data_IF_872574132394
#
_entry.id   IF_872574132394
#
_cell.length_a   1.000
_cell.length_b   1.000
_cell.length_c   1.000
_cell.angle_alpha   90.00
_cell.angle_beta   90.00
_cell.angle_gamma   90.00
#
_symmetry.space_group_name_H-M   'P 1'
#
loop_
_entity.id
_entity.type
_entity.pdbx_description
1 polymer ?
#
# COMPACT_ATOMS: atom_id res chain seq x y z
N UNK A 1 25.15 -13.37 16.44
CA UNK A 1 24.35 -12.90 16.14
C UNK A 1 23.77 -12.12 16.26
N UNK A 2 23.62 -11.95 16.07
CA UNK A 2 23.12 -11.77 16.16
C UNK A 2 21.75 -10.78 15.52
N UNK A 3 22.08 -11.38 15.04
CA UNK A 3 21.47 -11.40 14.01
C UNK A 3 20.02 -10.11 14.66
N UNK A 4 20.40 -8.95 13.99
CA UNK A 4 19.17 -8.52 14.54
C UNK A 4 18.50 -8.42 13.60
N UNK A 5 17.11 -8.54 14.56
CA UNK A 5 15.79 -8.44 13.39
C UNK A 5 15.76 -7.17 12.62
N UNK A 6 16.03 -7.31 11.87
CA UNK A 6 16.16 -6.50 10.79
C UNK A 6 14.99 -6.56 9.88
N UNK A 7 13.72 -6.05 11.09
CA UNK A 7 12.79 -5.84 10.70
C UNK A 7 12.43 -5.15 9.69
N UNK A 8 12.86 -3.89 9.23
CA UNK A 8 12.26 -2.87 8.31
C UNK A 8 12.89 -4.11 6.96
N UNK A 9 13.94 -4.78 6.91
CA UNK A 9 13.94 -5.47 5.37
C UNK A 9 13.32 -6.34 5.14
N UNK A 10 12.27 -6.80 6.25
CA UNK A 10 11.15 -7.73 5.68
C UNK A 10 9.78 -7.20 5.98
N UNK A 11 9.88 -5.64 6.23
CA UNK A 11 8.35 -4.83 5.98
C UNK A 11 7.83 -5.30 5.22
N UNK A 12 6.42 -5.03 4.90
CA UNK A 12 5.39 -4.92 3.58
C UNK A 12 5.57 -3.65 3.64
N UNK A 13 4.85 -3.18 2.71
CA UNK A 13 4.54 -1.40 1.85
C UNK A 13 3.22 -2.45 1.27
N UNK A 14 2.22 -1.07 1.78
CA UNK A 14 1.18 -1.56 0.88
C UNK A 14 0.42 0.05 0.56
N UNK A 15 0.04 0.26 -0.98
CA UNK A 15 -0.21 1.31 -1.34
C UNK A 15 -2.01 1.42 -1.01
N UNK A 16 -2.09 2.56 -0.32
CA UNK A 16 -3.25 3.17 -0.05
C UNK A 16 -4.00 4.20 -0.54
N UNK A 17 -4.93 4.07 -1.13
CA UNK A 17 -5.73 5.05 -1.35
C UNK A 17 -7.18 5.02 -1.13
N UNK A 18 -8.77 5.47 -1.58
CA UNK A 18 -9.51 5.55 -1.29
C UNK A 18 -10.46 4.41 -1.77
N UNK A 19 -10.18 3.50 -2.74
CA UNK A 19 -10.07 2.71 -3.65
C UNK A 19 -10.75 1.77 -2.88
N UNK A 20 -12.08 0.88 -3.59
CA UNK A 20 -11.90 -0.88 -2.85
C UNK A 20 -11.03 -1.51 -2.78
N UNK A 21 -10.30 -1.14 -3.95
CA UNK A 21 -8.97 -2.28 -4.41
C UNK A 21 -8.22 -1.95 -3.60
N UNK A 22 -7.51 -0.80 -3.09
CA UNK A 22 -6.57 -0.31 -2.33
C UNK A 22 -6.86 -0.57 -0.43
N UNK A 23 -8.39 -0.97 -0.62
CA UNK A 23 -9.00 -1.36 0.86
C UNK A 23 -8.19 -2.86 1.14
N UNK A 24 -8.81 -3.91 -0.42
CA UNK A 24 -8.81 -5.35 -0.14
C UNK A 24 -7.37 -5.35 -0.41
N UNK A 25 -6.32 -4.73 -0.79
CA UNK A 25 -5.28 -4.80 -0.52
C UNK A 25 -4.09 -4.46 0.97
N UNK A 26 -4.89 -3.50 1.53
CA UNK A 26 -4.77 -3.20 3.10
C UNK A 26 -4.80 -3.96 3.69
N UNK A 27 -5.91 -5.10 3.65
CA UNK A 27 -6.36 -6.30 4.58
C UNK A 27 -5.40 -7.58 3.95
N UNK A 28 -5.15 -7.50 2.90
CA UNK A 28 -4.34 -8.46 2.47
C UNK A 28 -3.06 -8.51 2.59
N UNK A 29 -2.60 -7.44 2.70
CA UNK A 29 -0.85 -6.98 3.36
C UNK A 29 -0.73 -7.21 5.10
N UNK A 30 -2.44 -6.85 5.82
CA UNK A 30 -2.31 -7.23 7.12
C UNK A 30 -2.19 -8.19 7.55
N UNK A 31 -2.94 -9.07 6.47
CA UNK A 31 -2.98 -10.70 7.01
C UNK A 31 -1.52 -11.59 7.18
N UNK A 32 -0.71 -10.96 5.69
CA UNK A 32 0.55 -11.37 5.66
C UNK A 32 1.82 -11.01 6.71
N UNK A 33 1.73 -9.47 6.86
CA UNK A 33 2.49 -8.91 7.82
C UNK A 33 2.38 -9.75 9.23
N UNK A 34 1.11 -10.09 9.42
CA UNK A 34 0.74 -10.98 11.07
C UNK A 34 1.11 -12.51 10.61
N UNK A 35 1.44 -13.11 9.72
CA UNK A 35 1.48 -14.10 9.76
C UNK A 35 3.06 -14.24 9.36
N UNK A 36 3.51 -13.54 9.37
CA UNK A 36 5.24 -13.04 9.29
C UNK A 36 5.76 -12.73 10.25
N UNK A 37 5.29 -11.87 10.86
CA UNK A 37 5.65 -10.93 12.27
C UNK A 37 6.56 -9.82 12.05
N UNK A 38 5.76 -8.91 10.63
CA UNK A 38 7.11 -8.25 9.99
C UNK A 38 6.04 -7.17 10.37
N UNK A 39 7.02 -5.59 10.62
CA UNK A 39 5.76 -4.36 10.41
C UNK A 39 4.82 -4.08 8.91
N UNK A 40 4.63 -3.28 9.00
CA UNK A 40 3.77 -3.08 7.76
C UNK A 40 3.51 -1.82 7.58
N UNK A 41 3.63 -0.97 6.71
CA UNK A 41 3.83 0.24 6.02
C UNK A 41 2.72 0.58 5.08
N UNK A 42 1.64 1.63 5.36
CA UNK A 42 0.68 1.94 4.60
C UNK A 42 1.26 3.02 4.08
N UNK A 43 0.93 3.24 2.66
CA UNK A 43 2.07 4.65 2.38
C UNK A 43 0.84 4.96 1.18
N UNK A 44 0.70 6.39 1.98
CA UNK A 44 -0.09 7.19 0.58
C UNK A 44 0.59 8.07 -0.23
N UNK A 45 0.39 8.07 -1.11
CA UNK A 45 1.02 8.96 -2.48
C UNK A 45 0.24 10.42 -2.67
N UNK A 46 1.08 11.25 -2.30
CA UNK A 46 -0.15 12.60 -2.21
C UNK A 46 0.59 12.78 -3.88
N UNK A 47 -0.31 12.56 -5.09
CA UNK A 47 -0.06 12.82 -6.49
C UNK A 47 0.37 14.50 -6.17
N UNK A 48 0.81 15.00 -7.27
CA UNK A 48 0.98 16.50 -7.85
C UNK A 48 -0.39 17.17 -7.63
N UNK A 49 -1.24 17.61 -6.70
CA UNK A 49 -2.29 18.77 -7.19
C UNK A 49 -2.44 18.95 -8.85
N UNK A 50 -3.11 18.85 -9.50
CA UNK A 50 -3.09 20.42 -10.58
C UNK A 50 -3.46 21.49 -9.61
N UNK A 51 -2.60 22.45 -10.30
CA UNK A 51 -3.37 23.90 -9.76
C UNK A 51 -4.80 24.06 -9.69
N UNK A 52 -4.97 24.30 -8.30
CA UNK A 52 -6.72 24.58 -8.46
C UNK A 52 -7.53 23.61 -8.17
N UNK A 53 -6.83 22.36 -7.84
CA UNK A 53 -7.72 20.86 -7.59
C UNK A 53 -7.45 20.98 -5.80
N UNK A 54 -8.32 21.21 -5.51
CA UNK A 54 -8.96 20.82 -3.86
C UNK A 54 -9.35 19.52 -3.66
N UNK A 55 -8.42 18.80 -3.59
CA UNK A 55 -9.32 17.34 -2.90
C UNK A 55 -9.07 17.62 -1.25
N UNK A 56 -10.37 17.00 -0.93
CA UNK A 56 -10.62 17.12 0.56
C UNK A 56 -9.62 16.15 1.39
N UNK A 57 -8.54 16.47 2.14
CA UNK A 57 -7.49 15.42 2.59
C UNK A 57 -8.49 14.49 3.37
N UNK A 58 -8.70 12.86 2.83
CA UNK A 58 -9.19 11.63 2.93
C UNK A 58 -8.64 11.70 3.96
N UNK A 59 -8.56 11.42 5.64
CA UNK A 59 -7.80 11.48 6.57
C UNK A 59 -7.41 9.45 6.42
N UNK A 60 -6.40 9.53 5.50
CA UNK A 60 -5.78 8.44 5.26
C UNK A 60 -5.18 7.34 6.55
N UNK A 61 -4.30 8.09 7.21
CA UNK A 61 -4.53 7.61 8.33
C UNK A 61 -4.89 6.84 9.47
N UNK A 62 -6.57 7.74 9.42
CA UNK A 62 -7.64 7.03 10.44
C UNK A 62 -7.87 5.78 9.33
N UNK A 63 -8.46 6.44 8.03
CA UNK A 63 -8.77 5.02 7.34
C UNK A 63 -8.06 3.55 7.71
N UNK A 64 -6.72 3.62 8.12
CA UNK A 64 -5.86 2.49 7.91
C UNK A 64 -6.32 2.54 9.36
N UNK A 65 -6.23 2.90 10.05
CA UNK A 65 -6.30 2.37 12.00
C UNK A 65 -7.92 2.01 11.81
N UNK A 66 -8.84 2.31 11.22
CA UNK A 66 -9.98 1.66 11.26
C UNK A 66 -10.23 0.28 10.92
N UNK A 67 -9.48 0.21 9.84
CA UNK A 67 -9.36 -1.17 8.91
C UNK A 67 -9.02 -2.18 9.09
N UNK A 68 -7.78 -1.39 10.19
CA UNK A 68 -6.77 -2.55 10.67
C UNK A 68 -7.25 -3.30 12.29
N UNK A 69 -7.95 -2.23 12.61
CA UNK A 69 -8.30 -2.44 14.13
C UNK A 69 -9.41 -3.62 14.23
N UNK A 70 -9.86 -4.12 13.44
CA UNK A 70 -10.98 -5.00 13.22
C UNK A 70 -10.15 -6.41 12.86
N UNK A 71 -8.76 -6.05 12.00
CA UNK A 71 -8.32 -7.73 11.83
C UNK A 71 -6.89 -7.79 12.17
N UNK A 72 -6.59 -7.06 12.64
CA UNK A 72 -5.15 -7.19 13.10
C UNK A 72 -4.71 -6.30 14.32
N UNK A 73 -5.51 -6.01 15.21
CA UNK A 73 -5.16 -5.37 16.43
C UNK A 73 -3.94 -4.87 16.84
N UNK A 74 -2.94 -6.35 16.97
CA UNK A 74 -1.77 -6.82 17.36
C UNK A 74 -0.72 -5.88 16.23
N UNK A 75 -1.17 -5.64 15.13
CA UNK A 75 -0.26 -5.44 14.09
C UNK A 75 0.33 -4.07 14.17
N UNK A 76 1.93 -4.21 14.14
CA UNK A 76 2.67 -2.86 14.18
C UNK A 76 2.48 -2.35 12.78
N UNK A 77 1.74 -1.08 12.71
CA UNK A 77 1.40 -0.44 11.45
C UNK A 77 1.81 1.15 11.35
N UNK A 78 2.95 1.67 10.62
CA UNK A 78 2.94 2.68 10.19
C UNK A 78 2.08 2.92 8.89
N UNK A 79 1.65 4.49 9.12
CA UNK A 79 1.43 5.22 8.10
C UNK A 79 1.90 6.19 7.63
N UNK A 80 2.50 6.34 6.18
CA UNK A 80 3.26 7.36 5.81
C UNK A 80 2.64 8.08 4.38
N UNK A 81 3.05 9.54 4.67
CA UNK A 81 1.70 10.08 3.20
C UNK A 81 3.22 11.21 2.87
N UNK A 82 3.61 10.45 1.62
CA UNK A 82 4.37 10.98 0.81
C UNK A 82 3.91 11.41 -0.09
N UNK A 83 5.08 12.60 -0.52
CA UNK A 83 4.84 13.60 -2.28
C UNK A 83 4.89 12.93 -3.30
N UNK A 84 4.02 12.89 -4.22
CA UNK A 84 4.99 12.41 -5.60
C UNK A 84 3.84 11.39 -6.26
N UNK A 85 4.12 11.31 -7.50
CA UNK A 85 3.46 9.78 -8.07
C UNK A 85 3.48 8.48 -7.35
N UNK A 86 2.13 7.81 -7.26
CA UNK A 86 2.74 6.90 -6.43
C UNK A 86 3.26 5.19 -7.05
N UNK A 87 3.90 5.57 -7.76
CA UNK A 87 4.37 4.80 -8.39
C UNK A 87 6.03 4.60 -7.67
N UNK A 88 6.26 6.15 -8.15
CA UNK A 88 7.45 6.41 -7.69
C UNK A 88 7.65 6.49 -6.14
N UNK A 89 6.92 7.05 -5.59
CA UNK A 89 6.88 7.03 -4.12
C UNK A 89 6.77 5.70 -3.44
N UNK A 90 6.38 4.60 -3.88
CA UNK A 90 6.57 3.25 -3.64
C UNK A 90 7.35 2.64 -3.65
N UNK A 91 7.76 2.67 -4.65
CA UNK A 91 9.61 2.28 -5.02
C UNK A 91 10.70 3.16 -4.24
N UNK A 92 10.29 4.44 -3.72
CA UNK A 92 11.67 5.40 -3.23
C UNK A 92 11.27 4.48 -1.52
N UNK A 93 9.79 4.31 -0.97
CA UNK A 93 9.89 3.70 0.43
C UNK A 93 10.11 2.74 0.28
N UNK A 94 10.39 1.49 -0.46
CA UNK A 94 10.73 0.58 -0.53
C UNK A 94 12.12 0.81 -0.45
N UNK A 95 12.76 1.04 -1.50
CA UNK A 95 14.52 1.10 -1.34
C UNK A 95 14.50 1.66 0.17
N UNK A 96 14.49 3.20 0.29
CA UNK A 96 14.40 3.64 2.00
C UNK A 96 14.49 2.68 3.14
N UNK A 97 13.76 1.87 3.06
CA UNK A 97 12.67 1.51 4.12
C UNK A 97 13.22 0.12 4.06
N UNK A 98 14.11 -0.81 2.88
CA UNK A 98 14.62 -2.23 2.89
C UNK A 98 13.06 -2.93 3.51
N UNK A 99 12.48 -2.67 2.32
CA UNK A 99 10.45 -3.34 2.09
C UNK A 99 11.37 -4.76 1.71
N UNK A 100 10.75 -5.54 2.20
CA UNK A 100 10.69 -6.63 1.05
C UNK A 100 9.82 -7.70 0.13
N UNK A 101 8.78 -6.33 0.07
CA UNK A 101 7.42 -6.79 -0.50
C UNK A 101 6.35 -5.77 -0.78
N UNK A 102 5.85 -5.12 -1.33
CA UNK A 102 5.29 -4.35 -2.17
C UNK A 102 3.81 -4.99 -2.57
N UNK A 103 2.37 -3.93 -1.73
CA UNK A 103 1.26 -4.57 -2.14
C UNK A 103 0.37 -3.65 -2.44
N UNK A 104 -0.25 -3.86 -3.80
CA UNK A 104 -0.97 -2.98 -4.20
C UNK A 104 -2.71 -3.34 -4.50
N UNK A 105 -3.44 -2.08 -5.04
CA UNK A 105 -4.67 -2.83 -5.53
C UNK A 105 -4.46 -3.05 -7.04
N UNK A 106 -5.60 -3.87 -7.25
CA UNK A 106 -5.53 -4.45 -8.85
C UNK A 106 -5.68 -2.79 -9.93
N UNK A 107 -6.76 -1.50 -9.18
CA UNK A 107 -7.03 -0.42 -9.56
C UNK A 107 -6.50 0.73 -8.62
N UNK A 108 -6.68 1.53 -8.94
CA UNK A 108 -6.73 2.72 -7.95
C UNK A 108 -7.63 3.91 -8.15
N UNK A 109 -7.97 5.12 -7.41
CA UNK A 109 -8.80 5.77 -7.55
C UNK A 109 -8.84 6.32 -9.14
N UNK A 110 -9.57 6.55 -9.99
CA UNK A 110 -9.55 6.98 -11.32
C UNK A 110 -9.57 6.16 -12.25
N UNK A 111 -9.21 5.26 -11.89
CA UNK A 111 -9.14 4.23 -13.20
C UNK A 111 -10.48 3.24 -13.41
N UNK A 112 -10.58 2.98 -14.52
CA UNK A 112 -12.16 2.33 -15.08
C UNK A 112 -11.43 1.23 -15.94
N UNK A 113 -12.56 0.37 -15.93
CA UNK A 113 -12.47 -0.89 -16.80
C UNK A 113 -12.03 -2.05 -15.98
N UNK A 114 -11.42 -3.15 -16.75
CA UNK A 114 -11.09 -4.75 -16.02
C UNK A 114 -9.53 -4.98 -15.60
N UNK A 115 -8.87 -3.54 -16.70
CA UNK A 115 -7.20 -3.59 -16.55
C UNK A 115 -6.74 -3.56 -15.58
N UNK A 116 -5.46 -4.03 -15.38
CA UNK A 116 -4.70 -3.67 -14.40
C UNK A 116 -4.51 -2.12 -14.57
N UNK A 117 -4.46 -1.28 -13.45
CA UNK A 117 -4.00 0.02 -13.30
C UNK A 117 -2.63 0.66 -13.62
N UNK A 118 -2.25 1.51 -13.37
CA UNK A 118 -1.23 1.89 -14.09
C UNK A 118 0.19 2.08 -13.08
N UNK A 119 -0.32 2.30 -11.72
CA UNK A 119 0.44 2.28 -10.88
C UNK A 119 0.69 0.97 -10.83
N UNK A 120 -0.27 -0.17 -10.39
CA UNK A 120 0.00 -1.76 -10.25
C UNK A 120 1.06 -2.30 -11.65
N UNK A 121 0.58 -1.78 -12.55
CA UNK A 121 1.76 -2.24 -13.68
C UNK A 121 2.71 -2.04 -13.80
N UNK A 122 2.98 -0.56 -13.56
CA UNK A 122 4.32 0.15 -13.45
C UNK A 122 4.95 -0.24 -12.07
N UNK A 123 4.57 -0.94 -11.07
CA UNK A 123 5.05 -1.27 -10.17
C UNK A 123 5.98 -2.59 -10.60
N UNK A 124 4.85 -3.72 -11.24
CA UNK A 124 5.58 -4.69 -11.52
C UNK A 124 6.43 -4.90 -12.31
N UNK A 125 6.41 -3.99 -13.64
CA UNK A 125 7.70 -3.68 -14.46
C UNK A 125 8.81 -3.42 -13.65
N UNK A 126 9.10 -2.52 -12.47
CA UNK A 126 9.95 -1.60 -11.96
C UNK A 126 10.37 -2.13 -10.91
N UNK A 127 9.95 -3.04 -9.91
CA UNK A 127 9.83 -3.08 -8.81
C UNK A 127 11.47 -4.44 -8.46
N UNK A 128 12.24 -4.15 -7.50
CA UNK A 128 12.95 -5.33 -7.64
C UNK A 128 12.79 -5.98 -6.14
N UNK A 129 11.55 -6.18 -5.67
CA UNK A 129 11.29 -6.51 -4.50
C UNK A 129 9.69 -7.32 -5.11
N UNK A 130 9.40 -8.46 -4.63
CA UNK A 130 8.49 -8.88 -5.73
C UNK A 130 6.78 -8.08 -4.85
N UNK A 131 5.47 -8.08 -5.78
CA UNK A 131 4.56 -7.18 -5.99
C UNK A 131 3.75 -7.80 -5.77
N UNK A 132 2.58 -8.09 -5.14
CA UNK A 132 1.59 -8.48 -4.89
C UNK A 132 0.10 -7.55 -5.10
N UNK A 133 -0.39 -7.86 -6.32
CA UNK A 133 -1.58 -7.12 -6.91
C UNK A 133 -2.45 -8.07 -6.50
N UNK A 134 -3.90 -6.97 -5.90
CA UNK A 134 -4.89 -7.25 -5.03
C UNK A 134 -5.96 -7.22 -5.78
N UNK A 135 -6.85 -8.16 -5.99
CA UNK A 135 -8.66 -7.67 -6.27
C UNK A 135 -9.65 -6.98 -5.45
N UNK A 136 -10.50 -6.73 -5.67
CA UNK A 136 -11.38 -6.46 -4.87
C UNK A 136 -11.84 -7.63 -5.02
N UNK A 137 -12.82 -8.69 -3.62
CA UNK A 137 -13.49 -9.01 -3.88
C UNK A 137 -14.97 -8.87 -3.88
N UNK A 138 -15.56 -7.74 -4.54
CA UNK A 138 -16.61 -7.42 -5.28
C UNK A 138 -17.12 -8.83 -6.12
N UNK A 139 -18.07 -9.40 -5.73
CA UNK A 139 -18.97 -10.28 -6.33
C UNK A 139 -19.28 -9.73 -7.54
N UNK A 140 -19.07 -10.50 -8.93
CA UNK A 140 -19.37 -10.16 -9.58
C UNK A 140 -21.13 -10.06 -10.54
N UNK A 141 -21.96 -8.65 -9.92
CA UNK A 141 -23.13 -8.51 -10.10
C UNK A 141 -23.29 -8.79 -11.26
#
# INVERSE_FOLDING_TARGET
MNALPNSTNDSIIVGVDTSPESIAALRWAAGLAAQRGVPLLAVHAEGLLEEGSYVPHVNVTELVTQTLAEIAPSLIVTSLIEPGPPTDTLLRVAHRTGAGHIVVGHRGVGDTGSDIGSTALALVSRSSVPVTVVRSDQPAS
#
